data_IF_713406619075
#
_entry.id   IF_713406619075
#
_cell.length_a   1.000
_cell.length_b   1.000
_cell.length_c   1.000
_cell.angle_alpha   90.00
_cell.angle_beta   90.00
_cell.angle_gamma   90.00
#
_symmetry.space_group_name_H-M   'P 1'
#
loop_
_entity.id
_entity.type
_entity.pdbx_description
1 polymer ?
#
# COMPACT_ATOMS: atom_id res chain seq x y z
N UNK A 1 7.53 16.36 8.79
CA UNK A 1 7.19 18.17 8.56
C UNK A 1 8.22 18.76 9.95
N UNK A 2 8.53 19.64 9.84
CA UNK A 2 9.60 20.76 10.05
C UNK A 2 9.52 20.43 11.61
N UNK A 3 8.43 21.03 12.31
CA UNK A 3 8.35 21.07 13.81
C UNK A 3 8.52 19.00 14.30
N UNK A 4 8.40 18.13 13.67
CA UNK A 4 8.19 16.67 14.13
C UNK A 4 9.36 16.39 14.10
N UNK A 5 10.59 17.00 13.29
CA UNK A 5 11.48 16.09 12.71
C UNK A 5 12.69 17.30 13.39
N UNK A 6 12.66 18.37 13.74
CA UNK A 6 13.69 19.54 14.10
C UNK A 6 14.01 18.82 15.25
N UNK A 7 13.55 18.64 15.98
CA UNK A 7 14.02 18.34 17.71
C UNK A 7 14.96 16.94 17.41
N UNK A 8 14.51 16.26 16.98
CA UNK A 8 15.55 15.19 16.68
C UNK A 8 16.67 15.23 15.96
N UNK A 9 16.58 16.29 14.66
CA UNK A 9 17.76 16.45 13.28
C UNK A 9 18.47 17.00 13.87
N UNK A 10 17.97 18.32 14.89
CA UNK A 10 19.23 19.49 15.29
C UNK A 10 19.68 18.60 16.84
N UNK A 11 19.16 17.83 17.46
CA UNK A 11 20.02 17.72 18.64
C UNK A 11 20.80 16.79 18.88
N UNK A 12 21.93 17.00 19.60
CA UNK A 12 22.75 16.18 19.78
C UNK A 12 22.66 14.66 20.56
N UNK A 13 23.43 13.47 19.67
CA UNK A 13 22.82 11.78 19.70
C UNK A 13 24.37 11.07 20.11
N UNK A 14 24.24 10.72 21.37
CA UNK A 14 25.56 10.22 21.94
C UNK A 14 24.58 8.05 21.38
N UNK A 15 25.88 7.56 21.35
CA UNK A 15 25.38 6.36 20.95
C UNK A 15 24.90 5.47 21.84
N UNK A 16 23.56 4.66 20.93
CA UNK A 16 22.55 4.29 21.46
C UNK A 16 22.34 2.64 21.13
N UNK A 17 23.29 1.54 21.56
CA UNK A 17 23.30 0.25 21.32
C UNK A 17 22.38 -0.26 20.52
N UNK A 18 20.95 -0.11 21.49
CA UNK A 18 19.47 -0.57 21.35
C UNK A 18 19.05 -0.21 20.34
N UNK A 19 19.20 1.27 20.11
CA UNK A 19 18.77 2.13 18.74
C UNK A 19 19.23 1.36 17.53
N UNK A 20 20.60 1.44 17.67
CA UNK A 20 21.37 0.89 15.94
C UNK A 20 21.13 -0.61 15.79
N UNK A 21 20.95 -1.84 16.69
CA UNK A 21 20.30 -2.62 17.20
C UNK A 21 18.92 -2.96 15.80
N UNK A 22 18.29 -1.83 16.94
CA UNK A 22 16.30 -1.89 15.99
C UNK A 22 16.72 -1.04 14.77
N UNK A 23 18.00 -0.29 14.44
CA UNK A 23 17.97 0.43 13.00
C UNK A 23 18.26 -0.64 12.14
N UNK A 24 19.42 -1.26 12.55
CA UNK A 24 19.82 -2.90 11.20
C UNK A 24 18.59 -3.96 10.77
N UNK A 25 18.20 -4.13 12.32
CA UNK A 25 16.62 -5.05 12.03
C UNK A 25 16.14 -4.48 10.80
N UNK A 26 15.05 -3.43 10.95
CA UNK A 26 14.90 -2.61 10.49
C UNK A 26 14.80 -2.46 8.34
N UNK A 27 15.98 -2.31 8.52
CA UNK A 27 17.50 -2.18 7.18
C UNK A 27 17.36 -3.38 6.33
N UNK A 28 17.53 -4.14 7.30
CA UNK A 28 17.94 -5.80 6.89
C UNK A 28 16.18 -6.20 6.67
N UNK A 29 15.25 -6.24 7.02
CA UNK A 29 13.71 -6.53 7.06
C UNK A 29 13.25 -5.46 5.74
N UNK A 30 14.00 -4.25 5.09
CA UNK A 30 13.54 -3.53 4.46
C UNK A 30 14.00 -4.15 2.65
N UNK A 31 15.40 -4.07 3.31
CA UNK A 31 16.05 -5.20 2.33
C UNK A 31 15.52 -6.63 1.71
N UNK A 32 15.38 -7.27 2.66
CA UNK A 32 14.56 -8.40 2.15
C UNK A 32 13.45 -8.37 1.64
N UNK A 33 12.10 -7.33 2.10
CA UNK A 33 11.10 -6.86 0.93
C UNK A 33 11.58 -6.72 -0.54
N UNK A 34 12.30 -5.76 -0.42
CA UNK A 34 12.80 -5.00 -1.66
C UNK A 34 13.51 -6.49 -3.09
N UNK A 35 15.04 -6.52 -1.97
CA UNK A 35 15.28 -7.72 -2.92
C UNK A 35 15.13 -8.96 -3.22
N UNK A 36 14.29 -9.58 -2.03
CA UNK A 36 13.51 -11.34 -1.73
C UNK A 36 12.32 -11.10 -2.65
N UNK A 37 11.55 -9.99 -2.70
CA UNK A 37 10.12 -10.04 -2.90
C UNK A 37 9.50 -9.28 -4.38
N UNK A 38 9.82 -8.05 -3.85
CA UNK A 38 9.67 -6.50 -4.91
C UNK A 38 10.19 -7.02 -6.26
N UNK A 39 11.87 -7.31 -6.32
CA UNK A 39 12.19 -6.89 -7.16
C UNK A 39 12.67 -8.36 -8.14
N UNK A 40 11.56 -9.54 -7.61
CA UNK A 40 11.52 -10.71 -8.16
C UNK A 40 10.30 -10.69 -8.70
N UNK A 41 9.32 -10.02 -8.20
CA UNK A 41 7.62 -10.40 -8.69
C UNK A 41 6.82 -9.02 -10.08
N UNK A 42 8.47 -8.07 -9.90
CA UNK A 42 8.37 -7.06 -11.11
C UNK A 42 8.32 -7.70 -12.20
N UNK A 43 9.26 -8.57 -12.38
CA UNK A 43 9.61 -9.00 -13.26
C UNK A 43 7.73 -9.75 -14.50
N UNK A 44 7.59 -10.72 -13.47
CA UNK A 44 6.11 -11.30 -13.75
C UNK A 44 4.58 -10.27 -13.94
N UNK A 45 4.86 -9.11 -13.47
CA UNK A 45 4.20 -8.01 -13.21
C UNK A 45 4.34 -7.35 -14.76
N UNK A 46 5.52 -6.81 -14.93
CA UNK A 46 5.76 -6.22 -16.49
C UNK A 46 5.84 -7.27 -17.28
N UNK A 47 5.57 -8.57 -17.06
CA UNK A 47 5.33 -9.22 -18.60
C UNK A 47 4.10 -9.59 -18.43
N UNK A 48 3.21 -9.25 -17.37
CA UNK A 48 1.67 -9.18 -17.56
C UNK A 48 1.12 -7.82 -18.31
N UNK A 49 1.68 -7.05 -18.00
CA UNK A 49 1.08 -5.93 -17.63
C UNK A 49 1.47 -5.10 -19.71
N UNK A 50 2.44 -5.36 -19.92
CA UNK A 50 3.12 -5.17 -21.49
C UNK A 50 2.32 -6.03 -22.13
N UNK A 51 1.82 -6.87 -22.19
CA UNK A 51 0.98 -8.00 -22.99
C UNK A 51 -0.39 -7.78 -22.77
N UNK A 52 -1.46 -6.97 -22.75
CA UNK A 52 -2.31 -7.81 -22.11
C UNK A 52 -3.47 -8.18 -23.10
N UNK A 53 -3.15 -8.57 -24.59
CA UNK A 53 -3.90 -9.01 -25.32
C UNK A 53 -3.45 -10.84 -25.01
N UNK A 54 -2.11 -10.92 -24.75
CA UNK A 54 -1.68 -12.14 -24.42
C UNK A 54 -2.11 -12.82 -23.03
N UNK A 55 -2.10 -12.16 -22.07
CA UNK A 55 -2.35 -11.73 -20.70
C UNK A 55 -3.80 -11.76 -20.64
N UNK A 56 -4.70 -11.86 -20.81
CA UNK A 56 -6.65 -11.49 -20.23
C UNK A 56 -6.85 -12.12 -19.33
N UNK A 57 -7.98 -12.02 -18.91
CA UNK A 57 -9.05 -12.67 -17.91
C UNK A 57 -8.73 -12.88 -16.30
N UNK A 58 -8.01 -13.95 -16.45
CA UNK A 58 -7.74 -13.99 -14.84
C UNK A 58 -6.36 -14.08 -14.68
N UNK A 59 -5.38 -13.69 -15.53
CA UNK A 59 -4.13 -12.99 -15.31
C UNK A 59 -3.86 -11.96 -15.40
N UNK A 60 -5.23 -11.42 -15.79
CA UNK A 60 -5.34 -9.80 -15.12
C UNK A 60 -5.09 -9.69 -13.45
N UNK A 61 -6.56 -10.50 -13.27
CA UNK A 61 -6.49 -10.31 -12.10
C UNK A 61 -5.48 -11.00 -10.77
N UNK A 62 -4.66 -11.87 -11.36
CA UNK A 62 -3.11 -12.35 -11.06
C UNK A 62 -2.02 -11.65 -11.16
N UNK A 63 -1.57 -10.53 -12.07
CA UNK A 63 -1.05 -9.55 -12.42
C UNK A 63 -0.96 -8.45 -11.21
N UNK A 64 -2.77 -8.17 -11.13
CA UNK A 64 -2.79 -7.31 -9.75
C UNK A 64 -2.68 -7.61 -8.57
N UNK A 65 -2.71 -8.68 -8.17
CA UNK A 65 -2.28 -9.47 -6.80
C UNK A 65 -0.58 -9.02 -6.74
N UNK A 66 0.17 -9.90 -7.42
CA UNK A 66 1.59 -9.45 -7.68
C UNK A 66 2.18 -8.77 -7.76
N UNK A 67 1.31 -7.27 -7.99
CA UNK A 67 1.40 -6.17 -8.73
C UNK A 67 1.18 -5.17 -7.10
N UNK A 68 0.06 -5.65 -6.57
CA UNK A 68 0.07 -5.21 -5.11
C UNK A 68 1.23 -5.67 -4.08
N UNK A 69 1.64 -7.07 -3.92
CA UNK A 69 2.29 -7.30 -3.22
C UNK A 69 4.11 -7.06 -3.39
N UNK A 70 4.42 -6.66 -5.01
CA UNK A 70 5.55 -5.82 -5.15
C UNK A 70 5.29 -4.76 -4.68
N UNK A 71 4.49 -3.78 -5.11
CA UNK A 71 4.43 -2.07 -4.64
C UNK A 71 4.45 -2.07 -2.96
N UNK A 72 3.94 -3.08 -2.62
CA UNK A 72 4.03 -3.48 -0.09
C UNK A 72 5.39 -3.37 -0.11
N UNK A 73 6.05 -4.27 -0.98
CA UNK A 73 7.18 -4.72 -0.35
C UNK A 73 8.61 -4.17 -0.94
N UNK A 74 8.42 -3.55 -1.74
CA UNK A 74 8.99 -2.42 -2.64
C UNK A 74 9.22 -1.08 -1.60
N UNK A 75 7.89 -0.66 -1.96
CA UNK A 75 7.73 0.86 -1.33
C UNK A 75 7.90 0.83 0.20
N UNK A 76 7.29 -0.28 0.89
CA UNK A 76 7.72 0.07 2.58
C UNK A 76 9.10 -0.86 2.56
N UNK A 77 9.32 -1.41 1.78
CA UNK A 77 11.33 -2.07 1.98
C UNK A 77 11.92 -0.52 2.35
N UNK A 78 11.61 0.21 0.87
CA UNK A 78 12.80 1.70 0.95
C UNK A 78 12.03 2.47 1.79
N UNK A 79 11.24 2.68 2.38
CA UNK A 79 10.37 3.81 3.95
C UNK A 79 11.59 2.83 5.04
N UNK A 80 11.31 1.34 5.07
CA UNK A 80 12.28 0.71 6.54
C UNK A 80 12.88 0.91 6.18
N UNK A 81 14.41 0.91 5.25
CA UNK A 81 15.57 1.34 4.89
C UNK A 81 15.68 2.63 5.59
N UNK A 82 15.17 3.34 4.82
CA UNK A 82 15.13 4.84 5.09
C UNK A 82 15.02 5.25 6.77
N UNK A 83 13.94 5.46 6.82
CA UNK A 83 13.51 4.79 8.86
C UNK A 83 14.52 4.39 9.74
N UNK A 84 15.21 3.36 8.74
CA UNK A 84 16.47 2.37 9.76
C UNK A 84 17.56 3.72 10.04
N UNK A 85 18.47 3.84 8.64
CA UNK A 85 19.16 4.81 8.67
C UNK A 85 19.47 5.90 9.51
N UNK A 86 17.85 6.36 9.29
CA UNK A 86 17.91 7.82 10.62
C UNK A 86 17.61 7.32 11.27
N UNK A 87 16.75 6.46 11.76
CA UNK A 87 17.52 6.01 13.53
C UNK A 87 18.87 5.72 13.98
N UNK A 88 19.62 5.03 12.78
CA UNK A 88 21.02 5.13 13.01
C UNK A 88 21.70 6.79 13.58
N UNK A 89 21.32 7.61 12.85
CA UNK A 89 22.04 8.48 13.25
C UNK A 89 20.93 9.23 14.78
N UNK A 90 20.37 8.58 14.91
CA UNK A 90 18.96 9.50 16.32
C UNK A 90 17.70 10.11 15.22
N UNK A 91 17.99 9.98 14.51
CA UNK A 91 16.90 10.85 13.36
C UNK A 91 15.48 10.51 13.75
N UNK A 92 14.47 10.66 14.39
CA UNK A 92 13.50 10.61 14.34
C UNK A 92 12.48 10.78 13.47
N UNK A 93 12.23 9.54 12.24
CA UNK A 93 11.13 9.98 11.38
C UNK A 93 9.47 8.72 11.49
N UNK A 94 8.71 9.52 10.99
CA UNK A 94 7.30 9.01 10.78
C UNK A 94 7.09 8.25 10.49
N UNK A 95 6.24 6.82 11.01
CA UNK A 95 5.90 5.60 10.20
C UNK A 95 5.15 6.31 8.98
N UNK A 96 5.39 4.91 8.29
CA UNK A 96 4.61 5.38 6.77
C UNK A 96 3.13 4.25 6.09
N UNK A 97 3.51 3.18 6.54
CA UNK A 97 2.66 1.62 6.67
C UNK A 97 2.28 1.76 8.21
N UNK A 98 1.02 1.06 8.18
CA UNK A 98 0.63 0.29 9.30
C UNK A 98 -0.36 -0.62 8.67
N UNK A 99 0.38 -1.79 7.86
CA UNK A 99 -0.98 -3.11 8.01
C UNK A 99 -1.47 -2.92 7.08
N UNK A 100 -1.61 -2.25 5.78
CA UNK A 100 -2.70 -1.30 4.75
C UNK A 100 -3.65 -2.66 4.68
N UNK A 101 -3.51 -4.02 4.25
CA UNK A 101 -3.98 -5.15 3.49
C UNK A 101 -5.09 -5.71 4.97
N UNK A 102 -4.58 -5.21 5.98
CA UNK A 102 -5.87 -5.68 7.12
C UNK A 102 -7.17 -4.68 7.07
N UNK A 103 -7.21 -3.91 6.35
CA UNK A 103 -8.04 -2.54 6.36
C UNK A 103 -8.91 -3.28 6.05
N UNK A 104 -10.51 -2.38 6.77
CA UNK A 104 -11.33 -3.40 5.80
C UNK A 104 -12.42 -1.99 5.26
N UNK A 105 -11.74 -1.11 5.36
CA UNK A 105 -12.51 -0.55 4.09
C UNK A 105 -11.56 0.33 3.06
N UNK A 106 -11.66 1.32 2.02
CA UNK A 106 -10.93 1.87 1.60
C UNK A 106 -10.15 3.55 2.22
N UNK A 107 -11.28 3.95 2.72
CA UNK A 107 -10.53 5.07 3.89
C UNK A 107 -9.90 4.77 4.86
N UNK A 108 -10.30 3.70 5.74
CA UNK A 108 -9.20 2.76 6.70
C UNK A 108 -7.40 2.59 5.84
N UNK A 109 -7.88 1.85 4.63
CA UNK A 109 -6.45 1.43 3.69
C UNK A 109 -5.78 2.85 3.82
N UNK A 110 -6.42 3.89 3.46
CA UNK A 110 -5.36 5.36 3.41
C UNK A 110 -4.87 5.87 4.49
N UNK A 111 -5.62 5.33 5.66
CA UNK A 111 -5.12 5.58 6.94
C UNK A 111 -4.20 5.55 7.01
N UNK A 112 -3.62 4.16 6.66
CA UNK A 112 -2.61 3.12 6.73
C UNK A 112 -1.65 2.58 5.90
N UNK A 113 -1.82 3.49 4.84
CA UNK A 113 -0.17 3.07 3.10
C UNK A 113 -0.41 4.82 3.30
N UNK A 114 0.37 4.69 3.10
CA UNK A 114 1.48 6.45 2.39
C UNK A 114 0.95 7.44 3.60
N UNK A 115 1.28 7.19 5.15
CA UNK A 115 0.75 7.62 6.15
C UNK A 115 1.18 9.39 5.84
N UNK A 116 2.56 9.49 5.68
CA UNK A 116 2.79 10.59 5.88
C UNK A 116 2.52 11.94 4.68
N UNK A 117 2.24 11.35 3.55
CA UNK A 117 1.94 12.02 2.46
C UNK A 117 0.25 12.12 2.41
N UNK A 118 -0.53 11.28 3.06
CA UNK A 118 -2.12 11.62 3.39
C UNK A 118 -1.82 12.42 4.31
N UNK A 119 -1.04 12.27 5.15
CA UNK A 119 -1.27 13.59 6.73
C UNK A 119 -0.68 14.87 5.99
N UNK A 120 0.10 14.75 4.92
CA UNK A 120 0.10 16.07 4.19
C UNK A 120 -0.86 16.71 3.89
N UNK A 121 -1.25 16.11 2.21
CA UNK A 121 -2.53 16.65 1.81
C UNK A 121 -3.48 16.94 2.20
N UNK A 122 -3.78 15.98 3.68
CA UNK A 122 -5.69 16.20 4.61
C UNK A 122 -4.54 17.88 5.35
N UNK A 123 -3.71 17.75 5.72
CA UNK A 123 -3.19 19.24 6.51
C UNK A 123 -2.97 20.53 5.41
N UNK A 124 -2.63 20.45 4.35
CA UNK A 124 -2.05 21.20 3.82
C UNK A 124 -3.24 21.48 2.70
N UNK A 125 -4.18 20.42 1.94
CA UNK A 125 -5.13 20.40 0.98
C UNK A 125 -6.55 20.57 1.63
N UNK A 126 -6.79 19.36 2.41
CA UNK A 126 -8.05 19.06 2.83
C UNK A 126 -9.10 20.04 3.26
N UNK A 127 -8.04 20.43 4.46
CA UNK A 127 -8.98 21.39 5.59
C UNK A 127 -8.45 22.84 5.44
N UNK A 128 -7.53 23.19 4.51
CA UNK A 128 -7.51 24.92 3.69
C UNK A 128 -8.78 25.12 3.10
N UNK A 129 -9.03 24.14 1.88
CA UNK A 129 -10.33 24.00 1.56
C UNK A 129 -11.57 24.02 1.98
N UNK A 130 -11.74 23.01 2.96
CA UNK A 130 -12.95 22.88 3.75
C UNK A 130 -13.46 24.76 4.34
N UNK A 131 -12.53 25.30 4.22
CA UNK A 131 -12.39 26.58 4.92
C UNK A 131 -12.44 27.78 4.06
N UNK A 132 -12.52 27.49 2.22
CA UNK A 132 -11.98 28.48 2.07
C UNK A 132 -13.40 29.01 1.18
N UNK A 133 -13.54 30.46 1.38
CA UNK A 133 -14.50 30.93 1.23
C UNK A 133 -15.49 30.79 0.14
N UNK A 134 -14.72 30.40 -1.28
CA UNK A 134 -15.51 29.64 -2.21
C UNK A 134 -16.61 28.24 -1.93
N UNK A 135 -15.69 27.83 -0.80
CA UNK A 135 -16.57 26.58 -0.93
C UNK A 135 -17.29 27.21 0.59
N UNK A 136 -17.35 28.02 1.41
CA UNK A 136 -17.88 28.46 2.24
C UNK A 136 -19.29 29.19 1.59
N UNK A 137 -19.19 29.77 0.98
CA UNK A 137 -19.97 30.48 -0.17
C UNK A 137 -20.80 29.27 -0.99
N UNK A 138 -20.26 28.37 -1.69
CA UNK A 138 -21.26 27.27 -1.99
C UNK A 138 -21.80 26.60 -0.79
N UNK A 139 -21.82 26.29 0.04
CA UNK A 139 -21.67 25.61 1.33
C UNK A 139 -23.27 26.29 1.66
N UNK A 140 -22.92 27.80 1.93
CA UNK A 140 -24.51 28.69 2.54
C UNK A 140 -25.34 28.53 1.49
N UNK A 141 -25.09 28.51 0.23
CA UNK A 141 -26.08 28.12 -1.56
C UNK A 141 -26.68 26.85 -1.01
N UNK A 142 -26.11 25.98 -1.02
CA UNK A 142 -26.16 24.21 -0.35
C UNK A 142 -27.24 24.29 0.75
N UNK A 143 -27.53 24.98 1.43
CA UNK A 143 -28.12 24.99 2.83
C UNK A 143 -29.44 25.47 2.39
N UNK A 144 -29.39 26.55 1.66
CA UNK A 144 -31.21 27.20 1.81
C UNK A 144 -31.55 26.65 0.26
N UNK A 145 -30.97 25.81 -0.19
CA UNK A 145 -31.66 25.38 -1.58
C UNK A 145 -31.83 23.70 -1.25
N UNK A 146 -30.97 23.27 -0.33
CA UNK A 146 -31.40 21.28 -0.12
C UNK A 146 -30.99 21.35 1.36
N UNK A 147 -31.17 22.40 2.13
CA UNK A 147 -31.31 21.93 3.61
C UNK A 147 -30.04 21.66 4.12
N UNK A 148 -29.51 21.67 5.65
CA UNK A 148 -28.32 21.28 6.64
C UNK A 148 -28.02 19.81 5.83
N UNK A 149 -28.55 19.02 5.75
CA UNK A 149 -27.22 17.75 5.22
C UNK A 149 -27.10 17.72 4.31
N UNK A 150 -27.28 18.82 3.14
CA UNK A 150 -26.50 19.04 1.77
C UNK A 150 -25.54 19.82 2.06
N UNK A 151 -25.54 20.84 2.82
CA UNK A 151 -24.46 22.17 3.13
C UNK A 151 -23.53 21.02 4.31
N UNK A 152 -23.59 19.74 4.66
CA UNK A 152 -22.57 19.29 5.85
C UNK A 152 -21.78 18.52 5.15
N UNK A 153 -22.07 18.33 3.44
CA UNK A 153 -21.58 17.22 2.55
C UNK A 153 -20.85 18.04 1.72
N UNK A 154 -21.21 19.11 1.05
CA UNK A 154 -20.44 20.01 -0.27
C UNK A 154 -18.90 20.36 0.42
N UNK A 155 -19.02 20.86 1.84
CA UNK A 155 -17.00 21.01 2.34
C UNK A 155 -16.24 20.04 1.40
N UNK A 156 -16.94 18.88 2.28
CA UNK A 156 -15.95 17.24 1.92
C UNK A 156 -15.41 16.88 0.77
N UNK A 157 -16.56 17.79 -0.23
CA UNK A 157 -17.03 16.20 -1.16
C UNK A 157 -16.17 17.50 -2.46
N UNK A 158 -15.98 18.85 -2.22
CA UNK A 158 -15.00 19.64 -2.93
C UNK A 158 -13.54 19.31 -2.01
N UNK A 159 -13.62 19.48 -1.03
CA UNK A 159 -11.67 18.91 -0.55
C UNK A 159 -11.60 17.37 -0.86
N UNK A 160 -12.23 17.04 -1.11
CA UNK A 160 -12.27 15.49 -1.17
C UNK A 160 -11.35 15.20 -2.57
N UNK A 161 -12.27 15.95 -3.50
CA UNK A 161 -12.46 15.90 -5.56
C UNK A 161 -10.99 16.32 -5.47
N UNK A 162 -11.04 17.58 -5.08
CA UNK A 162 -9.45 18.33 -5.17
C UNK A 162 -8.10 17.88 -4.77
N UNK A 163 -8.52 17.12 -3.18
CA UNK A 163 -7.18 16.37 -2.63
C UNK A 163 -6.89 15.25 -3.58
N UNK A 164 -7.78 14.19 -4.05
CA UNK A 164 -7.78 13.51 -4.86
C UNK A 164 -7.27 13.55 -6.08
N UNK A 165 -7.46 14.37 -6.86
CA UNK A 165 -7.23 14.77 -7.95
C UNK A 165 -5.82 15.22 -8.18
N UNK A 166 -5.11 16.02 -6.96
CA UNK A 166 -3.94 16.66 -6.68
C UNK A 166 -3.48 15.41 -6.25
N UNK A 167 -3.65 14.42 -6.04
CA UNK A 167 -2.91 13.07 -5.55
C UNK A 167 -2.80 12.15 -6.95
N UNK A 168 -3.66 12.34 -7.67
CA UNK A 168 -3.61 11.73 -8.77
C UNK A 168 -2.32 12.37 -9.33
N UNK A 169 -2.47 13.65 -9.53
CA UNK A 169 -1.47 14.44 -10.02
C UNK A 169 0.01 14.49 -9.55
N UNK A 170 0.05 14.04 -8.48
CA UNK A 170 1.52 14.47 -7.68
C UNK A 170 1.97 12.85 -8.25
N UNK A 171 0.87 11.65 -8.94
CA UNK A 171 2.02 10.42 -8.79
C UNK A 171 2.20 10.55 -10.40
N UNK A 172 1.74 11.40 -11.14
CA UNK A 172 2.35 11.65 -12.89
C UNK A 172 1.88 12.31 -13.61
N UNK A 173 2.16 12.63 -14.49
CA UNK A 173 1.84 13.51 -16.39
C UNK A 173 0.47 12.37 -16.79
N UNK A 174 0.16 10.98 -16.29
CA UNK A 174 -0.72 10.05 -16.82
C UNK A 174 -2.21 10.32 -16.80
N UNK A 175 -3.33 10.61 -17.40
CA UNK A 175 -4.34 10.76 -16.66
C UNK A 175 -4.92 9.11 -16.13
N UNK A 176 -4.10 8.09 -16.33
CA UNK A 176 -4.38 6.67 -15.40
C UNK A 176 -4.21 7.09 -14.17
N UNK A 177 -3.38 8.62 -13.11
CA UNK A 177 -2.93 8.79 -11.94
C UNK A 177 -3.91 9.79 -11.51
N UNK A 178 -4.69 10.05 -12.35
CA UNK A 178 -5.90 11.07 -12.41
C UNK A 178 -6.87 10.35 -11.83
N UNK A 179 -7.29 9.36 -12.94
CA UNK A 179 -8.42 8.18 -13.22
C UNK A 179 -8.10 7.33 -11.54
N UNK A 180 -6.95 7.48 -11.46
CA UNK A 180 -7.07 6.49 -9.84
C UNK A 180 -7.05 7.16 -8.55
N UNK A 181 -6.69 8.70 -8.66
CA UNK A 181 -6.95 9.25 -7.77
C UNK A 181 -8.86 9.28 -7.60
N UNK A 182 -9.28 9.79 -8.40
CA UNK A 182 -10.69 9.81 -8.52
C UNK A 182 -11.53 9.17 -8.20
N UNK A 183 -11.20 7.46 -8.72
CA UNK A 183 -11.52 6.13 -8.16
C UNK A 183 -11.50 6.10 -7.13
N UNK A 184 -10.50 6.44 -6.43
CA UNK A 184 -10.18 6.28 -5.23
C UNK A 184 -11.29 7.05 -3.97
N UNK A 185 -11.24 8.54 -4.55
CA UNK A 185 -12.48 9.39 -4.06
C UNK A 185 -13.47 8.86 -4.36
N UNK A 186 -14.21 8.46 -5.60
CA UNK A 186 -15.40 7.77 -5.24
C UNK A 186 -15.71 6.38 -4.69
N UNK A 187 -14.85 5.74 -4.81
CA UNK A 187 -15.15 5.12 -3.77
C UNK A 187 -15.76 5.76 -2.20
N UNK A 188 -14.84 6.43 -2.03
CA UNK A 188 -14.77 7.11 -0.60
C UNK A 188 -16.11 7.63 -0.46
N UNK A 189 -16.12 8.14 -0.93
CA UNK A 189 -17.56 9.26 -1.06
C UNK A 189 -18.62 8.54 -1.51
N UNK A 190 -18.86 7.39 -2.02
CA UNK A 190 -20.34 6.77 -2.59
C UNK A 190 -20.22 5.85 -1.14
N UNK A 191 -19.40 5.37 -0.37
CA UNK A 191 -18.96 4.69 0.96
C UNK A 191 -19.56 5.31 2.18
N UNK A 192 -18.97 6.92 1.92
CA UNK A 192 -19.66 7.63 3.32
C UNK A 192 -21.53 7.80 2.76
N UNK A 193 -22.07 7.90 1.95
CA UNK A 193 -23.34 8.35 1.38
C UNK A 193 -23.95 6.59 1.75
N UNK A 194 -23.21 5.25 1.57
CA UNK A 194 -24.13 3.85 2.21
C UNK A 194 -24.01 4.17 3.52
N UNK A 195 -23.27 4.90 4.17
CA UNK A 195 -23.32 4.52 6.20
C UNK A 195 -24.86 4.47 6.23
N UNK A 196 -25.66 4.81 5.92
CA UNK A 196 -27.00 4.85 6.52
C UNK A 196 -27.73 3.04 6.42
N UNK A 197 -27.34 2.52 5.08
CA UNK A 197 -27.61 1.60 4.88
C UNK A 197 -26.55 0.47 5.51
N UNK A 198 -25.48 0.89 5.72
CA UNK A 198 -24.73 0.05 6.56
C UNK A 198 -25.15 0.05 8.26
N UNK A 199 -25.46 1.20 8.55
CA UNK A 199 -26.56 1.41 9.92
C UNK A 199 -27.42 0.26 10.02
N UNK A 200 -28.37 0.20 9.10
CA UNK A 200 -29.46 -0.55 9.04
C UNK A 200 -29.23 -2.09 9.01
N UNK A 201 -28.33 -2.52 8.50
CA UNK A 201 -27.55 -3.71 8.16
C UNK A 201 -27.38 -3.81 9.63
N UNK A 202 -26.35 -3.66 10.59
CA UNK A 202 -25.99 -3.60 11.82
C UNK A 202 -27.04 -3.77 12.79
N UNK A 203 -27.48 -2.45 12.77
CA UNK A 203 -28.94 -3.17 13.35
C UNK A 203 -29.95 -4.30 13.68
N UNK A 204 -29.51 -5.20 12.58
CA UNK A 204 -30.29 -6.23 12.28
C UNK A 204 -29.11 -7.32 12.55
N UNK A 205 -27.84 -6.83 12.40
CA UNK A 205 -26.94 -7.82 12.99
C UNK A 205 -25.92 -7.21 14.21
N UNK A 206 -26.33 -7.51 15.09
CA UNK A 206 -25.23 -6.18 16.26
C UNK A 206 -24.29 -6.89 16.14
N UNK A 207 -24.22 -8.28 16.34
CA UNK A 207 -22.55 -8.81 16.73
C UNK A 207 -21.72 -9.13 15.47
N UNK A 208 -22.31 -8.38 14.03
CA UNK A 208 -21.41 -9.33 13.05
C UNK A 208 -20.13 -8.79 13.09
N UNK A 209 -19.72 -7.63 13.54
CA UNK A 209 -18.62 -6.86 13.86
C UNK A 209 -17.61 -7.37 14.31
N UNK A 210 -18.19 -8.76 15.40
CA UNK A 210 -16.76 -9.76 16.17
C UNK A 210 -16.53 -11.27 15.63
N UNK A 211 -17.39 -11.39 14.42
CA UNK A 211 -17.13 -12.56 13.80
C UNK A 211 -16.07 -12.21 12.79
N UNK A 212 -14.94 -13.07 13.00
CA UNK A 212 -14.05 -13.30 11.81
C UNK A 212 -14.46 -13.43 10.60
N UNK A 213 -15.65 -14.14 9.84
CA UNK A 213 -15.84 -14.34 8.76
C UNK A 213 -15.88 -12.79 8.06
N UNK A 214 -17.09 -12.12 8.79
CA UNK A 214 -17.31 -10.60 8.44
C UNK A 214 -16.41 -9.64 7.95
N UNK A 215 -15.32 -9.89 9.28
CA UNK A 215 -14.01 -8.85 9.44
C UNK A 215 -12.89 -9.45 8.01
N UNK A 216 -13.00 -10.45 7.76
CA UNK A 216 -11.95 -10.96 6.62
C UNK A 216 -12.66 -10.58 5.63
N UNK A 217 -14.38 -10.82 5.11
CA UNK A 217 -15.06 -10.56 4.30
C UNK A 217 -14.69 -8.99 3.76
N UNK A 218 -14.81 -8.13 4.77
CA UNK A 218 -14.48 -6.71 4.84
C UNK A 218 -13.05 -6.54 3.99
N UNK A 219 -11.85 -7.39 4.53
CA UNK A 219 -10.88 -7.40 4.48
C UNK A 219 -9.93 -7.75 2.97
N UNK A 220 -10.70 -8.66 2.45
CA UNK A 220 -10.80 -9.34 1.54
C UNK A 220 -11.29 -8.21 -0.36
N UNK A 221 -12.34 -8.03 0.15
CA UNK A 221 -13.51 -6.66 -0.84
C UNK A 221 -12.45 -5.52 -0.92
N UNK A 222 -11.99 -4.83 0.57
CA UNK A 222 -11.16 -4.19 0.66
C UNK A 222 -9.56 -4.07 -0.38
N UNK A 223 -9.34 -4.92 -0.31
CA UNK A 223 -7.82 -5.52 -1.06
C UNK A 223 -8.42 -5.48 -2.64
N UNK A 224 -9.76 -6.61 -2.75
CA UNK A 224 -9.90 -6.85 -4.44
C UNK A 224 -10.47 -4.94 -4.83
N UNK A 225 -11.26 -4.10 -4.19
CA UNK A 225 -11.07 -2.77 -4.63
C UNK A 225 -10.09 -2.33 -5.17
N UNK A 226 -9.27 -2.14 -3.98
CA UNK A 226 -7.75 -1.68 -4.44
C UNK A 226 -7.02 -2.11 -5.05
N UNK A 227 -7.07 -3.66 -5.71
CA UNK A 227 -6.14 -4.01 -6.64
C UNK A 227 -6.78 -3.10 -7.78
N UNK A 228 -8.27 -3.63 -8.13
CA UNK A 228 -8.89 -2.86 -9.20
C UNK A 228 -8.42 -1.81 -9.41
N UNK A 229 -8.48 -0.82 -8.32
CA UNK A 229 -7.89 0.57 -8.76
C UNK A 229 -6.21 0.80 -9.12
N UNK A 230 -5.79 -0.06 -8.71
CA UNK A 230 -4.32 -0.04 -8.54
C UNK A 230 -4.30 -0.40 -10.31
N UNK A 231 -5.03 -1.04 -10.92
CA UNK A 231 -4.84 -1.57 -12.41
C UNK A 231 -4.46 -0.15 -13.36
N UNK A 232 -4.70 0.97 -13.01
CA UNK A 232 -4.67 1.94 -13.63
C UNK A 232 -3.20 2.76 -13.49
N UNK A 233 -2.61 2.00 -11.87
CA UNK A 233 -1.14 2.55 -11.48
C UNK A 233 -0.33 1.48 -12.74
N UNK A 234 -0.20 0.65 -13.05
CA UNK A 234 0.04 -0.56 -13.74
C UNK A 234 0.36 -0.61 -15.33
N UNK A 235 -0.85 -0.26 -15.52
CA UNK A 235 -0.97 -0.33 -17.31
C UNK A 235 -0.71 0.76 -17.72
N UNK A 236 -0.41 0.77 -19.07
CA UNK A 236 0.15 2.44 -19.92
C UNK A 236 -0.83 3.10 -19.73
N UNK A 237 -1.93 3.04 -20.35
CA UNK A 237 -2.83 4.43 -20.56
C UNK A 237 -4.12 3.76 -19.78
N UNK A 238 -5.13 4.36 -20.14
CA UNK A 238 -6.61 4.23 -19.35
C UNK A 238 -7.25 3.43 -20.98
N UNK A 239 -7.43 3.32 -21.90
CA UNK A 239 -7.79 2.50 -22.65
C UNK A 239 -7.65 1.11 -22.53
N UNK A 240 -6.23 0.45 -22.29
CA UNK A 240 -5.23 -0.23 -21.79
C UNK A 240 -6.20 -1.37 -20.58
N UNK A 241 -6.20 -0.14 -19.62
CA UNK A 241 -6.68 -0.18 -18.08
C UNK A 241 -7.68 -1.10 -18.30
N UNK A 242 -8.90 -0.52 -19.08
CA UNK A 242 -10.36 -0.71 -19.03
C UNK A 242 -10.38 -2.07 -19.62
N UNK A 243 -9.50 -1.94 -21.23
CA UNK A 243 -9.42 -3.68 -21.69
C UNK A 243 -9.16 -4.60 -20.66
N UNK A 244 -8.17 -4.65 -20.02
CA UNK A 244 -7.75 -4.86 -18.92
C UNK A 244 -8.78 -5.90 -17.81
N UNK A 245 -9.22 -4.44 -17.38
CA UNK A 245 -10.87 -4.58 -16.17
C UNK A 245 -11.45 -5.69 -17.01
N UNK A 246 -11.89 -5.06 -17.99
CA UNK A 246 -13.34 -5.94 -18.70
C UNK A 246 -12.85 -7.24 -19.65
N UNK A 247 -11.70 -7.68 -19.82
CA UNK A 247 -11.37 -8.83 -19.89
C UNK A 247 -11.62 -10.18 -19.22
N UNK A 248 -11.24 -9.52 -18.03
CA UNK A 248 -11.58 -10.12 -16.27
C UNK A 248 -12.78 -10.94 -16.34
N UNK A 249 -14.19 -10.55 -16.80
CA UNK A 249 -15.21 -10.95 -17.20
C UNK A 249 -15.95 -11.22 -18.36
N UNK A 250 -14.73 -10.73 -19.82
CA UNK A 250 -15.33 -11.31 -21.09
C UNK A 250 -14.63 -12.52 -21.40
N UNK A 251 -13.43 -12.70 -20.69
CA UNK A 251 -12.21 -13.76 -21.23
C UNK A 251 -11.72 -14.47 -20.13
N UNK A 252 -12.23 -14.93 -19.19
CA UNK A 252 -11.64 -15.32 -17.91
C UNK A 252 -10.73 -16.07 -17.96
N UNK A 253 -10.40 -17.09 -19.32
CA UNK A 253 -9.33 -18.19 -19.52
C UNK A 253 -8.53 -18.47 -18.57
N UNK A 254 -9.14 -19.48 -17.05
CA UNK A 254 -8.69 -19.98 -15.94
C UNK A 254 -7.46 -20.78 -16.64
N UNK A 255 -7.64 -21.47 -17.79
CA UNK A 255 -6.57 -22.26 -18.23
C UNK A 255 -5.21 -22.09 -18.37
N UNK A 256 -5.24 -20.19 -18.41
CA UNK A 256 -4.14 -20.06 -18.54
C UNK A 256 -2.75 -19.95 -16.92
N UNK A 257 -3.71 -20.34 -16.00
CA UNK A 257 -2.76 -20.52 -14.50
C UNK A 257 -2.29 -22.26 -14.50
N UNK A 258 -1.69 -21.93 -15.61
CA UNK A 258 -1.07 -23.72 -15.56
C UNK A 258 0.49 -22.95 -15.46
N UNK A 259 1.29 -24.36 -15.00
CA UNK A 259 2.90 -24.16 -14.78
C UNK A 259 3.68 -24.01 -15.74
N UNK A 260 3.25 -23.97 -16.97
CA UNK A 260 4.24 -23.48 -18.15
C UNK A 260 3.82 -22.07 -17.93
N UNK A 261 2.51 -21.44 -18.41
CA UNK A 261 2.34 -20.20 -18.73
C UNK A 261 3.03 -19.02 -17.52
N UNK A 262 2.84 -19.67 -16.33
CA UNK A 262 3.59 -19.07 -15.26
C UNK A 262 5.31 -19.08 -14.88
N UNK A 263 5.78 -20.13 -15.79
CA UNK A 263 7.24 -19.92 -15.91
C UNK A 263 7.38 -19.12 -17.42
N UNK A 264 6.45 -19.03 -17.99
CA UNK A 264 6.59 -17.89 -19.52
C UNK A 264 7.06 -16.57 -19.26
N UNK A 265 6.43 -16.19 -17.86
CA UNK A 265 6.11 -15.16 -17.16
C UNK A 265 7.81 -14.30 -16.76
N UNK A 266 8.63 -15.20 -16.96
CA UNK A 266 10.27 -14.54 -16.68
C UNK A 266 10.53 -15.70 -14.87
N UNK A 267 9.39 -16.04 -14.45
CA UNK A 267 9.90 -16.63 -13.39
C UNK A 267 9.93 -18.28 -13.02
N UNK A 268 11.40 -18.50 -12.40
CA UNK A 268 11.30 -19.65 -12.43
C UNK A 268 10.61 -20.34 -11.16
N UNK A 269 10.13 -22.05 -10.88
CA UNK A 269 9.52 -22.31 -10.00
C UNK A 269 9.70 -22.05 -8.29
N UNK A 270 11.20 -22.07 -8.69
CA UNK A 270 11.74 -21.66 -7.35
C UNK A 270 11.30 -19.92 -7.02
N UNK A 271 11.58 -19.27 -7.94
CA UNK A 271 11.28 -17.91 -7.85
C UNK A 271 9.86 -17.53 -6.88
N UNK A 272 9.02 -18.09 -7.60
CA UNK A 272 7.78 -18.06 -6.92
C UNK A 272 7.29 -19.11 -5.91
N UNK A 273 8.41 -19.74 -5.63
CA UNK A 273 8.12 -20.24 -4.04
C UNK A 273 8.98 -19.45 -3.21
N UNK A 274 10.14 -19.13 -3.48
CA UNK A 274 10.61 -17.76 -2.51
C UNK A 274 9.78 -16.44 -2.60
N UNK A 275 9.22 -16.51 -3.08
CA UNK A 275 8.53 -14.71 -3.23
C UNK A 275 7.06 -15.43 -2.53
N UNK A 276 6.67 -16.44 -2.21
CA UNK A 276 5.41 -16.91 -1.89
C UNK A 276 5.92 -16.87 0.05
N UNK A 277 7.22 -17.87 -0.03
CA UNK A 277 7.17 -17.66 1.53
C UNK A 277 7.50 -16.75 2.09
N UNK A 278 8.29 -15.59 1.42
CA UNK A 278 8.45 -14.31 1.69
C UNK A 278 7.42 -13.51 2.26
N UNK A 279 6.41 -13.89 1.32
CA UNK A 279 4.74 -12.75 1.41
C UNK A 279 4.53 -13.62 2.65
N UNK A 280 4.19 -14.99 3.06
CA UNK A 280 3.76 -15.75 4.31
C UNK A 280 4.63 -15.13 5.68
N UNK A 281 5.86 -15.06 5.51
CA UNK A 281 6.42 -14.68 6.33
C UNK A 281 6.27 -13.13 6.43
N UNK A 282 5.51 -12.25 5.95
CA UNK A 282 5.85 -10.78 5.71
C UNK A 282 4.14 -10.90 6.64
N UNK A 283 3.36 -12.08 6.34
CA UNK A 283 2.27 -11.68 7.21
C UNK A 283 2.21 -12.03 8.55
N UNK A 284 2.93 -13.50 8.67
CA UNK A 284 3.34 -13.98 10.59
C UNK A 284 3.72 -13.04 11.09
N UNK A 285 4.96 -11.72 10.40
CA UNK A 285 5.42 -10.75 11.28
C UNK A 285 4.28 -9.69 11.38
N UNK A 286 3.38 -9.57 10.62
CA UNK A 286 1.81 -8.77 10.71
C UNK A 286 1.36 -8.92 11.77
N UNK A 287 1.19 -10.78 11.76
CA UNK A 287 0.00 -10.51 12.74
C UNK A 287 0.87 -11.04 14.30
N UNK A 288 1.88 -11.01 14.27
CA UNK A 288 2.97 -10.78 15.81
C UNK A 288 2.66 -9.30 15.75
N UNK A 289 2.82 -8.54 15.12
CA UNK A 289 2.61 -7.16 15.31
C UNK A 289 1.61 -6.72 16.27
N UNK A 290 0.90 -7.12 15.80
CA UNK A 290 -0.82 -6.85 16.28
C UNK A 290 -0.72 -6.91 17.96
N UNK A 291 0.42 -7.71 18.53
CA UNK A 291 0.74 -8.24 19.70
C UNK A 291 1.72 -6.93 20.51
N UNK A 292 2.35 -6.82 19.54
CA UNK A 292 3.21 -5.46 19.94
C UNK A 292 4.16 -5.42 19.08
N UNK A 293 5.72 -4.85 19.59
CA UNK A 293 6.54 -4.77 18.61
C UNK A 293 7.52 -5.73 18.58
N UNK A 294 7.85 -6.64 17.50
CA UNK A 294 8.44 -7.44 17.09
C UNK A 294 9.96 -7.57 17.69
N UNK A 295 10.68 -5.77 17.53
CA UNK A 295 11.92 -6.09 17.39
C UNK A 295 12.21 -6.09 19.09
N UNK A 296 11.12 -5.41 19.81
CA UNK A 296 11.12 -5.27 21.50
C UNK A 296 11.43 -7.03 21.97
N UNK A 297 10.60 -7.93 21.20
CA UNK A 297 10.58 -9.23 21.67
C UNK A 297 11.90 -9.80 20.92
N UNK A 298 12.42 -9.79 19.77
CA UNK A 298 13.90 -10.45 19.52
C UNK A 298 14.64 -9.66 20.47
N UNK A 299 14.44 -8.77 21.22
CA UNK A 299 15.70 -7.88 22.06
C UNK A 299 15.45 -8.44 23.46
N UNK A 300 14.57 -9.43 23.98
CA UNK A 300 14.56 -9.35 24.78
C UNK A 300 14.90 -11.36 25.02
N UNK A 301 15.47 -11.35 23.51
CA UNK A 301 16.02 -12.84 23.68
C UNK A 301 18.10 -12.98 23.70
N UNK A 302 18.68 -13.92 24.11
CA UNK A 302 20.01 -13.96 24.66
C UNK A 302 20.71 -13.42 23.29
N UNK A 303 21.79 -13.26 23.79
CA UNK A 303 22.84 -12.41 21.93
C UNK A 303 22.88 -13.53 21.29
N UNK A 304 23.17 -14.98 21.53
CA UNK A 304 23.63 -15.96 20.60
C UNK A 304 22.26 -15.63 19.58
N UNK A 305 20.88 -16.37 19.71
CA UNK A 305 19.66 -15.98 19.27
C UNK A 305 19.34 -14.78 18.18
N UNK A 306 20.10 -13.53 18.67
CA UNK A 306 20.14 -12.53 18.12
C UNK A 306 21.26 -12.31 16.86
N UNK A 307 22.42 -13.01 17.21
CA UNK A 307 23.56 -12.58 16.35
C UNK A 307 23.00 -13.54 14.95
N UNK A 308 22.41 -14.89 15.63
CA UNK A 308 21.79 -15.29 14.91
C UNK A 308 20.88 -15.42 13.59
N UNK A 309 20.09 -14.66 14.21
CA UNK A 309 18.94 -14.43 13.39
C UNK A 309 19.26 -13.18 12.47
N UNK A 310 19.90 -12.12 12.76
CA UNK A 310 20.45 -11.57 12.34
C UNK A 310 21.61 -12.06 10.87
N UNK A 311 22.24 -12.79 11.40
CA UNK A 311 23.64 -13.60 10.30
C UNK A 311 22.10 -14.32 9.17
N UNK A 312 21.16 -14.94 9.68
CA UNK A 312 20.18 -15.53 8.92
C UNK A 312 19.55 -14.83 7.96
N UNK A 313 19.34 -13.03 8.30
CA UNK A 313 18.19 -12.50 7.35
C UNK A 313 19.18 -12.14 6.59
N UNK A 314 20.56 -11.65 7.00
CA UNK A 314 21.86 -10.89 6.16
C UNK A 314 21.77 -12.55 4.73
N UNK A 315 22.20 -13.66 5.10
CA UNK A 315 22.15 -14.67 4.70
C UNK A 315 21.24 -15.03 3.33
N UNK A 316 19.65 -14.53 3.48
CA UNK A 316 18.81 -15.14 3.05
C UNK A 316 18.30 -13.95 2.09
N UNK A 317 19.22 -12.38 2.30
CA UNK A 317 19.39 -11.29 1.63
C UNK A 317 20.25 -11.78 0.54
N UNK A 318 21.17 -12.26 0.66
CA UNK A 318 22.76 -12.44 0.04
C UNK A 318 22.44 -13.54 -1.13
N UNK A 319 22.01 -14.55 -0.91
CA UNK A 319 21.42 -15.83 -1.28
C UNK A 319 20.12 -15.97 -2.54
N UNK A 320 19.38 -15.19 -1.83
CA UNK A 320 18.10 -15.05 -2.38
C UNK A 320 17.40 -13.80 -2.85
N UNK A 321 17.95 -12.96 -2.74
CA UNK A 321 18.16 -12.08 -3.59
C UNK A 321 18.19 -12.29 -4.75
N UNK A 322 17.03 -11.22 -5.93
CA UNK A 322 17.16 -11.44 -6.63
C UNK A 322 18.20 -10.47 -7.62
N UNK A 323 19.77 -10.73 -7.92
CA UNK A 323 20.57 -10.44 -7.96
C UNK A 323 20.73 -10.96 -9.26
N UNK A 324 21.93 -10.27 -10.31
CA UNK A 324 22.67 -10.33 -11.48
C UNK A 324 22.13 -10.48 -12.88
N UNK A 325 22.33 -11.57 -13.90
CA UNK A 325 21.99 -11.79 -14.92
C UNK A 325 20.83 -12.43 -15.19
N UNK A 326 19.49 -11.62 -15.90
CA UNK A 326 18.69 -11.70 -16.03
C UNK A 326 17.61 -10.89 -14.69
N UNK A 327 18.59 -10.23 -13.77
CA UNK A 327 18.09 -9.42 -13.00
C UNK A 327 18.66 -7.73 -13.26
N UNK A 328 17.57 -6.58 -13.80
CA UNK A 328 17.70 -5.60 -13.77
C UNK A 328 18.07 -4.61 -12.30
N UNK A 329 19.06 -4.33 -11.84
CA UNK A 329 18.54 -3.65 -10.57
C UNK A 329 17.46 -2.19 -10.84
N UNK A 330 16.05 -2.61 -10.12
CA UNK A 330 15.40 -1.81 -10.11
C UNK A 330 15.35 -0.74 -9.05
N UNK A 331 15.33 0.91 -9.59
CA UNK A 331 14.71 1.73 -8.78
C UNK A 331 13.71 1.42 -7.61
N UNK A 332 13.65 2.00 -6.94
CA UNK A 332 12.46 1.96 -5.96
C UNK A 332 11.40 2.74 -6.48
N UNK A 333 10.59 1.97 -6.53
CA UNK A 333 8.91 2.75 -7.55
C UNK A 333 8.64 3.67 -6.51
N UNK A 334 9.38 4.26 -5.24
CA UNK A 334 8.80 5.52 -4.76
C UNK A 334 9.86 6.64 -5.68
N UNK A 335 10.72 6.07 -6.00
CA UNK A 335 11.77 7.26 -6.45
C UNK A 335 11.37 7.66 -7.82
N UNK A 336 10.36 7.11 -8.77
CA UNK A 336 9.64 7.47 -9.99
C UNK A 336 8.34 8.27 -9.88
N UNK A 337 8.30 8.72 -8.47
CA UNK A 337 7.51 9.78 -8.72
C UNK A 337 7.70 10.91 -8.21
#
# INVERSE_FOLDING_TARGET
RFPLTAPSLFGEHSWDEKRARFALQRILWGYFKKVVIADRLVVAVITIVSDPEKYPGVMVAFGALLYAAELYCDFTGGIDITIGVANLFGVEVSENFLRPFFSKNIAEYWRRWHITLGTWFKDYTFYPLCTAKPVMKLTKFAKNKFGAGAAKRVPIYVASIVLWFCTGAWHGASWNFILWGMGNCFVILVSQELTPLYKRFHAKHPDIDNKWYYKTMCIVRTNAIMCCLRLFDCYKDVPTTFKAFGSMFTKPSFNMLNGTTLLDLGLTAADYAIAFAGILLIFAVSMIQRRGSVREMIDKKGFAFRLALFALLFAVIIVFGAYGLGYDSNSFIYSKF
#
